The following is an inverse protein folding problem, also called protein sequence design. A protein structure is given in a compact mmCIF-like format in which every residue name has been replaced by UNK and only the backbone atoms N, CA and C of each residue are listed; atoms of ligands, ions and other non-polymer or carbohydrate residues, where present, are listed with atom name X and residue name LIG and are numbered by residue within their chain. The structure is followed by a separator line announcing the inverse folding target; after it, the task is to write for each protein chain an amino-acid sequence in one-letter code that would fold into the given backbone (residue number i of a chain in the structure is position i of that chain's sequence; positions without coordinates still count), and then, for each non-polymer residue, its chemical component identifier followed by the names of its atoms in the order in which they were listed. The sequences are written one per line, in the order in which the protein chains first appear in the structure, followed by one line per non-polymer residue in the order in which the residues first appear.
data_IF_382502865109
#
_entry.id   IF_382502865109
#
_cell.length_a   1.000
_cell.length_b   1.000
_cell.length_c   1.000
_cell.angle_alpha   90.00
_cell.angle_beta   90.00
_cell.angle_gamma   90.00
#
_symmetry.space_group_name_H-M   'P 1'
#
loop_
_entity.id
_entity.type
_entity.pdbx_description
1 polymer ?
#
# COMPACT_ATOMS: atom_id res chain seq x y z
N UNK A 1 -16.92 -16.28 31.38
CA UNK A 1 -17.52 -16.31 29.63
C UNK A 1 -17.33 -15.59 29.19
N UNK A 2 -19.11 -15.34 29.53
CA UNK A 2 -19.96 -14.39 28.72
C UNK A 2 -19.57 -13.05 28.43
N UNK A 3 -18.99 -12.47 29.74
CA UNK A 3 -18.18 -10.83 29.81
C UNK A 3 -16.98 -10.98 28.85
N UNK A 4 -16.53 -11.96 28.52
CA UNK A 4 -14.76 -12.04 27.87
C UNK A 4 -15.19 -11.89 26.41
N UNK A 5 -16.44 -12.58 25.90
CA UNK A 5 -16.63 -12.73 24.53
C UNK A 5 -17.28 -11.03 24.31
N UNK A 6 -17.77 -10.95 25.34
CA UNK A 6 -18.90 -9.09 25.07
C UNK A 6 -17.34 -8.15 24.72
N UNK A 7 -16.25 -8.51 26.04
CA UNK A 7 -15.22 -7.67 25.87
C UNK A 7 -14.24 -7.72 24.41
N UNK A 8 -14.38 -8.89 24.02
CA UNK A 8 -13.51 -9.47 22.49
C UNK A 8 -14.44 -8.73 21.24
N UNK A 9 -15.97 -8.46 21.50
CA UNK A 9 -16.57 -7.68 20.28
C UNK A 9 -16.09 -6.38 20.67
N UNK A 10 -16.52 -5.85 21.87
CA UNK A 10 -16.47 -4.49 21.84
C UNK A 10 -14.86 -3.84 21.04
N UNK A 11 -14.06 -4.96 21.54
CA UNK A 11 -12.74 -4.56 21.20
C UNK A 11 -12.51 -4.40 19.77
N UNK A 12 -13.16 -5.45 18.78
CA UNK A 12 -13.16 -5.70 17.48
C UNK A 12 -13.82 -4.38 17.03
N UNK A 13 -15.27 -4.30 17.83
CA UNK A 13 -15.82 -2.96 16.88
C UNK A 13 -14.93 -1.45 17.06
N UNK A 14 -14.09 -1.10 18.53
CA UNK A 14 -13.05 -0.45 18.85
C UNK A 14 -11.99 -0.38 17.84
N UNK A 15 -11.50 -1.09 17.30
CA UNK A 15 -10.33 -1.63 16.49
C UNK A 15 -10.96 -1.26 14.77
N UNK A 16 -11.96 -1.62 14.73
CA UNK A 16 -12.60 -1.00 13.14
C UNK A 16 -12.74 0.49 13.35
N UNK A 17 -13.40 1.40 14.50
CA UNK A 17 -13.70 2.42 14.59
C UNK A 17 -11.97 3.31 14.79
N UNK A 18 -11.47 2.88 15.37
CA UNK A 18 -9.62 3.80 15.68
C UNK A 18 -9.30 3.58 13.83
N UNK A 19 -8.92 2.10 13.39
CA UNK A 19 -8.86 2.41 12.28
C UNK A 19 -8.92 3.11 11.10
N UNK A 20 -10.63 3.13 11.12
CA UNK A 20 -11.25 4.07 10.40
C UNK A 20 -10.42 5.40 10.81
N UNK A 21 -10.86 6.08 11.83
CA UNK A 21 -10.63 7.27 12.32
C UNK A 21 -8.87 7.53 11.98
N UNK A 22 -8.07 6.69 12.23
CA UNK A 22 -6.54 7.22 12.35
C UNK A 22 -5.81 6.80 10.96
N UNK A 23 -6.38 6.09 10.22
CA UNK A 23 -5.17 5.81 8.91
C UNK A 23 -6.20 6.92 7.89
N UNK A 24 -4.80 7.36 7.39
CA UNK A 24 -4.85 8.54 6.35
C UNK A 24 -5.46 7.59 4.72
N UNK A 25 -4.96 6.03 4.52
CA UNK A 25 -5.07 5.38 3.56
C UNK A 25 -5.60 4.25 3.85
N UNK A 26 -6.94 3.68 3.20
CA UNK A 26 -7.51 2.51 4.16
C UNK A 26 -7.15 1.03 2.95
N UNK A 27 -7.11 0.10 3.42
CA UNK A 27 -7.12 -1.46 2.44
C UNK A 27 -8.25 -1.91 2.80
N UNK A 28 -9.05 -1.93 0.97
CA UNK A 28 -10.43 -2.55 0.91
C UNK A 28 -10.51 -3.96 2.14
N UNK A 29 -9.31 -5.32 1.74
CA UNK A 29 -9.04 -6.35 2.48
C UNK A 29 -9.06 -6.48 3.93
N UNK A 30 -8.59 -5.20 4.70
CA UNK A 30 -8.22 -4.99 5.77
C UNK A 30 -9.41 -4.51 6.84
N UNK A 31 -10.13 -3.67 5.97
CA UNK A 31 -11.43 -3.28 6.27
C UNK A 31 -12.58 -4.90 6.64
N UNK A 32 -12.20 -5.38 5.56
CA UNK A 32 -13.41 -6.49 5.55
C UNK A 32 -12.73 -7.79 6.55
N UNK A 33 -11.45 -7.36 6.77
CA UNK A 33 -10.85 -8.51 7.90
C UNK A 33 -11.24 -8.23 9.14
N UNK A 34 -11.51 -6.88 9.50
CA UNK A 34 -11.86 -6.32 10.51
C UNK A 34 -13.73 -6.70 11.01
N UNK A 35 -14.38 -6.59 9.94
CA UNK A 35 -15.89 -6.99 9.53
C UNK A 35 -15.96 -8.38 10.05
N UNK A 36 -15.08 -9.22 9.13
CA UNK A 36 -15.42 -10.64 9.48
C UNK A 36 -14.76 -11.10 11.09
N UNK A 37 -14.31 -10.18 11.87
CA UNK A 37 -13.94 -10.59 12.98
C UNK A 37 -14.23 -10.03 14.32
N UNK A 38 -15.48 -8.86 13.42
CA UNK A 38 -16.84 -8.91 14.40
C UNK A 38 -17.86 -9.34 14.54
N UNK A 39 -17.79 -10.09 13.18
CA UNK A 39 -18.91 -11.03 12.87
C UNK A 39 -18.57 -12.57 13.87
N UNK A 40 -17.02 -12.81 14.03
CA UNK A 40 -16.95 -14.15 14.59
C UNK A 40 -17.43 -13.81 16.01
N UNK A 41 -16.94 -12.65 16.22
CA UNK A 41 -16.72 -12.07 18.02
C UNK A 41 -18.50 -12.18 18.35
N UNK A 42 -19.20 -11.92 17.74
CA UNK A 42 -20.72 -11.70 17.31
C UNK A 42 -21.38 -13.18 17.84
N UNK A 43 -20.92 -14.20 16.85
CA UNK A 43 -21.04 -15.24 17.18
C UNK A 43 -21.23 -16.04 18.18
N UNK A 44 -19.74 -15.87 18.78
CA UNK A 44 -19.38 -16.62 20.24
C UNK A 44 -20.31 -15.54 21.30
N UNK A 45 -20.00 -14.51 21.00
CA UNK A 45 -21.22 -13.77 22.32
C UNK A 45 -22.76 -14.26 22.29
N UNK A 46 -23.50 -14.28 21.27
CA UNK A 46 -24.92 -14.63 21.14
C UNK A 46 -24.97 -16.56 21.32
N UNK A 47 -23.80 -17.37 20.81
CA UNK A 47 -23.49 -18.94 21.60
C UNK A 47 -23.71 -18.66 23.12
N UNK A 48 -22.62 -18.03 23.74
CA UNK A 48 -22.48 -17.48 24.98
C UNK A 48 -23.38 -17.36 25.75
N UNK A 49 -24.52 -17.03 25.51
CA UNK A 49 -26.33 -16.55 25.71
C UNK A 49 -27.15 -17.16 25.58
N UNK A 50 -26.77 -18.29 24.84
CA UNK A 50 -28.11 -18.82 23.93
C UNK A 50 -28.94 -19.85 25.09
N UNK A 51 -29.95 -19.79 25.46
CA UNK A 51 -31.04 -20.60 26.39
C UNK A 51 -31.28 -21.81 25.94
N UNK A 52 -31.25 -21.93 24.58
CA UNK A 52 -31.88 -23.40 23.81
C UNK A 52 -30.72 -23.75 22.76
N UNK A 53 -30.82 -25.00 22.22
CA UNK A 53 -30.19 -25.15 21.43
C UNK A 53 -29.38 -24.45 19.66
N UNK A 54 -31.32 -24.17 19.38
CA UNK A 54 -31.84 -23.77 18.24
C UNK A 54 -31.11 -22.59 18.43
N UNK A 55 -30.62 -21.18 19.39
CA UNK A 55 -30.30 -20.48 19.27
C UNK A 55 -28.71 -20.28 19.28
N UNK A 56 -28.36 -21.55 20.16
CA UNK A 56 -26.73 -21.74 20.07
C UNK A 56 -26.06 -21.68 18.57
N UNK A 57 -26.87 -22.81 18.04
CA UNK A 57 -26.53 -22.78 16.60
C UNK A 57 -26.97 -21.83 15.71
N UNK A 58 -27.90 -20.66 15.94
CA UNK A 58 -27.63 -19.53 15.55
C UNK A 58 -26.24 -18.49 15.42
N UNK A 59 -26.31 -19.09 16.66
CA UNK A 59 -24.96 -18.13 16.87
C UNK A 59 -23.24 -18.76 16.65
N UNK A 60 -23.37 -20.18 16.43
CA UNK A 60 -22.07 -20.83 15.93
C UNK A 60 -22.28 -20.41 14.00
N UNK A 61 -23.15 -20.38 13.89
CA UNK A 61 -23.58 -20.09 12.10
C UNK A 61 -23.14 -18.95 11.88
N UNK A 62 -23.36 -17.74 12.80
CA UNK A 62 -22.91 -16.71 12.72
C UNK A 62 -21.67 -16.58 12.95
N UNK A 63 -20.59 -17.35 14.02
CA UNK A 63 -19.31 -17.37 14.08
C UNK A 63 -18.63 -17.96 12.58
N UNK A 64 -19.19 -19.11 11.81
CA UNK A 64 -18.69 -19.76 11.13
C UNK A 64 -18.75 -18.86 9.53
N UNK A 65 -19.77 -17.89 9.14
CA UNK A 65 -20.08 -17.25 8.79
C UNK A 65 -18.72 -15.84 8.54
N UNK A 66 -18.45 -15.06 9.83
CA UNK A 66 -17.22 -14.85 9.46
C UNK A 66 -16.06 -15.39 9.35
N UNK A 67 -15.72 -16.70 10.17
CA UNK A 67 -14.52 -17.33 10.25
C UNK A 67 -14.19 -18.17 8.84
N UNK A 68 -15.39 -18.26 7.76
CA UNK A 68 -15.51 -18.75 6.39
C UNK A 68 -14.59 -17.71 5.93
N UNK A 69 -15.29 -16.38 5.60
CA UNK A 69 -14.29 -15.41 4.82
C UNK A 69 -13.04 -14.34 5.74
N UNK A 70 -13.04 -14.83 6.64
CA UNK A 70 -11.55 -14.36 7.50
C UNK A 70 -10.51 -14.99 7.46
N UNK A 71 -10.45 -16.11 6.94
CA UNK A 71 -9.11 -16.82 6.35
C UNK A 71 -8.73 -15.88 4.66
N UNK A 72 -10.18 -16.02 3.51
CA UNK A 72 -10.16 -15.13 2.31
C UNK A 72 -9.25 -13.65 2.31
N UNK A 73 -10.20 -13.12 3.62
CA UNK A 73 -9.49 -11.88 3.87
C UNK A 73 -8.29 -11.30 4.41
N UNK A 74 -7.95 -12.13 5.63
CA UNK A 74 -5.69 -12.34 5.83
C UNK A 74 -5.97 -12.25 4.34
N UNK A 75 -5.70 -13.53 4.02
CA UNK A 75 -4.83 -14.12 2.39
C UNK A 75 -5.05 -12.73 1.41
N UNK A 76 -5.96 -12.09 1.28
CA UNK A 76 -6.09 -10.82 0.22
C UNK A 76 -5.34 -9.16 1.07
N UNK A 77 -5.45 -9.69 2.18
CA UNK A 77 -4.51 -8.58 2.88
C UNK A 77 -3.16 -8.77 2.70
N UNK A 78 -2.88 -9.32 2.91
CA UNK A 78 -1.32 -10.68 2.74
C UNK A 78 -0.75 -10.15 1.56
N UNK A 79 -1.98 -10.73 0.27
CA UNK A 79 -1.05 -10.50 -0.78
C UNK A 79 -1.21 -8.94 -1.29
N UNK A 80 -1.92 -7.82 -0.90
CA UNK A 80 -1.64 -6.17 -1.02
C UNK A 80 -0.70 -6.01 0.06
N UNK A 81 -0.19 -6.02 0.93
CA UNK A 81 0.73 -5.86 1.91
C UNK A 81 2.47 -6.17 1.39
N UNK A 82 2.62 -7.39 0.73
CA UNK A 82 3.28 -8.18 -0.41
C UNK A 82 3.37 -7.36 -1.38
N UNK A 83 3.07 -6.44 -1.70
CA UNK A 83 3.01 -6.00 -3.27
C UNK A 83 2.18 -6.57 -4.43
N UNK A 84 1.55 -7.08 -4.31
CA UNK A 84 0.61 -7.96 -5.46
C UNK A 84 -1.04 -7.17 -5.75
N UNK A 85 -0.66 -7.25 -6.86
CA UNK A 85 -2.68 -7.24 -7.16
C UNK A 85 -3.51 -8.23 -6.89
N UNK A 86 -4.40 -7.91 -6.64
CA UNK A 86 -5.29 -8.72 -6.17
C UNK A 86 -6.61 -8.88 -7.39
N UNK A 87 -6.24 -9.92 -8.19
CA UNK A 87 -6.87 -9.91 -9.51
C UNK A 87 -8.63 -10.39 -9.13
N UNK A 88 -9.42 -9.73 -10.03
CA UNK A 88 -11.10 -10.18 -9.41
C UNK A 88 -11.14 -11.75 -10.12
N UNK A 89 -10.91 -12.12 -10.75
CA UNK A 89 -10.93 -14.19 -10.83
C UNK A 89 -10.66 -14.46 -9.39
N UNK A 90 -9.55 -14.24 -8.53
CA UNK A 90 -9.06 -14.55 -7.07
C UNK A 90 -9.94 -14.36 -6.11
N UNK A 91 -10.32 -13.63 -6.35
CA UNK A 91 -11.48 -13.27 -5.41
C UNK A 91 -12.60 -13.98 -5.54
N UNK A 92 -13.30 -13.75 -6.81
CA UNK A 92 -14.70 -14.71 -7.05
C UNK A 92 -14.09 -16.22 -6.65
N UNK A 93 -13.04 -16.72 -6.90
CA UNK A 93 -12.58 -18.12 -6.06
C UNK A 93 -12.99 -18.27 -4.97
N UNK A 94 -12.07 -17.28 -3.81
CA UNK A 94 -11.91 -16.95 -3.03
C UNK A 94 -13.92 -17.64 -2.38
N UNK A 95 -14.34 -16.38 -2.56
CA UNK A 95 -16.00 -16.37 -2.39
C UNK A 95 -16.51 -17.31 -2.83
N UNK A 96 -16.25 -18.02 -3.78
CA UNK A 96 -17.01 -19.05 -3.68
C UNK A 96 -16.77 -20.44 -2.97
N UNK A 97 -15.40 -20.66 -2.73
CA UNK A 97 -15.25 -21.49 -1.31
C UNK A 97 -15.41 -21.14 0.11
N UNK A 98 -15.21 -20.10 -0.01
CA UNK A 98 -16.33 -19.28 1.41
C UNK A 98 -17.69 -19.64 1.81
N UNK A 99 -18.28 -19.36 0.34
CA UNK A 99 -19.93 -19.72 0.17
C UNK A 99 -20.03 -20.86 0.52
N UNK A 100 -19.63 -22.31 -0.48
CA UNK A 100 -19.18 -23.51 -0.37
C UNK A 100 -19.23 -23.96 1.49
N UNK A 101 -18.47 -23.49 1.77
CA UNK A 101 -17.34 -23.93 3.05
C UNK A 101 -18.80 -23.64 4.49
N UNK A 102 -19.50 -22.29 3.89
CA UNK A 102 -20.39 -22.00 5.11
C UNK A 102 -21.49 -22.75 4.39
N UNK A 103 -21.96 -22.76 3.38
CA UNK A 103 -23.37 -23.78 3.03
C UNK A 103 -23.23 -25.12 3.71
N UNK A 104 -21.65 -25.70 3.81
CA UNK A 104 -21.96 -27.44 4.44
C UNK A 104 -21.99 -26.91 5.92
N UNK A 105 -21.55 -26.15 6.32
CA UNK A 105 -21.59 -25.79 7.76
C UNK A 105 -22.86 -25.51 8.54
N UNK A 106 -23.73 -24.75 7.47
CA UNK A 106 -24.56 -24.30 7.97
C UNK A 106 -26.35 -25.18 8.18
N UNK A 107 -25.47 -25.79 7.33
CA UNK A 107 -26.45 -27.02 6.58
C UNK A 107 -26.56 -28.07 7.88
N UNK A 108 -26.00 -27.84 8.75
CA UNK A 108 -26.14 -28.91 10.15
C UNK A 108 -26.71 -28.15 11.33
N UNK A 109 -27.80 -29.13 11.78
CA UNK A 109 -28.02 -30.12 11.72
C UNK A 109 -29.34 -30.74 10.88
N UNK A 110 -29.58 -30.07 9.87
CA UNK A 110 -30.61 -30.69 9.04
C UNK A 110 -30.38 -31.41 8.31
N UNK A 111 -28.94 -31.92 7.70
CA UNK A 111 -28.37 -32.78 6.93
C UNK A 111 -26.76 -32.95 7.86
N UNK A 112 -26.71 -34.48 8.70
CA UNK A 112 -25.72 -34.21 9.49
C UNK A 112 -24.24 -35.12 9.23
N UNK A 113 -23.93 -33.91 7.94
CA UNK A 113 -22.80 -34.39 7.42
C UNK A 113 -21.16 -33.56 7.85
N UNK A 114 -21.60 -32.43 8.56
CA UNK A 114 -20.52 -31.77 9.43
C UNK A 114 -20.46 -31.99 10.92
N UNK A 115 -21.66 -31.59 11.11
CA UNK A 115 -22.31 -32.10 13.05
C UNK A 115 -23.29 -33.36 12.34
N UNK A 116 -23.09 -34.33 13.08
CA UNK A 116 -24.45 -35.10 13.34
C UNK A 116 -25.07 -35.60 14.60
N UNK A 117 -24.61 -34.57 15.63
CA UNK A 117 -25.37 -34.11 16.53
C UNK A 117 -25.24 -33.17 17.53
N UNK A 118 -25.55 -32.00 18.30
CA UNK A 118 -25.29 -31.10 18.67
C UNK A 118 -26.71 -30.27 19.96
N UNK A 119 -25.97 -30.02 21.35
CA UNK A 119 -25.72 -30.17 22.26
C UNK A 119 -25.62 -28.88 22.82
N UNK A 120 -25.93 -28.48 23.84
CA UNK A 120 -25.65 -27.42 24.72
C UNK A 120 -25.01 -27.75 26.44
N UNK A 121 -24.23 -26.93 26.52
CA UNK A 121 -23.67 -27.78 28.26
C UNK A 121 -23.41 -25.77 28.84
N UNK A 122 -23.67 -25.71 30.45
CA UNK A 122 -23.34 -24.10 30.68
C UNK A 122 -22.30 -24.70 31.46
N UNK A 123 -21.14 -23.67 31.20
CA UNK A 123 -19.96 -24.08 31.98
C UNK A 123 -19.88 -22.08 32.31
N UNK A 124 -19.38 -22.04 33.70
CA UNK A 124 -19.11 -20.96 34.24
C UNK A 124 -20.43 -19.97 33.97
N UNK A 125 -21.20 -19.89 33.55
CA UNK A 125 -22.53 -18.98 33.50
C UNK A 125 -22.42 -18.86 31.76
N UNK A 126 -21.43 -19.70 31.14
CA UNK A 126 -22.38 -19.21 29.81
C UNK A 126 -22.80 -20.70 29.13
N UNK A 127 -22.93 -20.15 27.90
CA UNK A 127 -23.55 -21.93 26.94
C UNK A 127 -22.58 -21.78 26.32
N UNK A 128 -21.74 -23.23 25.65
CA UNK A 128 -21.21 -23.98 25.01
C UNK A 128 -21.95 -25.09 24.06
N UNK A 129 -21.71 -25.12 22.77
CA UNK A 129 -22.03 -25.91 21.93
C UNK A 129 -20.99 -27.04 21.70
N UNK A 130 -21.65 -28.53 22.47
CA UNK A 130 -21.31 -30.01 22.34
C UNK A 130 -21.39 -30.65 21.21
N UNK A 131 -20.77 -30.61 20.11
CA UNK A 131 -20.66 -30.78 18.92
C UNK A 131 -20.69 -32.64 18.35
N UNK A 132 -21.29 -33.25 17.93
CA UNK A 132 -20.64 -34.18 17.36
C UNK A 132 -20.10 -34.43 16.17
N UNK A 133 -18.81 -34.21 15.47
CA UNK A 133 -18.46 -34.00 14.18
C UNK A 133 -18.33 -35.61 13.33
N UNK A 134 -19.27 -34.63 11.81
CA UNK A 134 -19.95 -35.49 10.88
C UNK A 134 -18.37 -35.61 9.92
N UNK A 135 -18.65 -36.68 8.44
CA UNK A 135 -17.76 -36.79 7.80
C UNK A 135 -17.24 -36.13 6.97
N UNK A 136 -18.22 -34.88 6.95
CA UNK A 136 -17.48 -32.90 6.27
C UNK A 136 -16.85 -32.39 7.58
N UNK A 137 -16.26 -32.84 8.57
CA UNK A 137 -15.87 -31.98 9.59
C UNK A 137 -14.32 -31.91 8.90
N UNK A 138 -13.42 -32.40 8.47
CA UNK A 138 -12.06 -32.52 8.14
C UNK A 138 -11.95 -31.48 7.03
N UNK A 139 -12.65 -31.31 6.09
CA UNK A 139 -13.07 -30.25 4.81
C UNK A 139 -12.63 -28.93 5.43
N UNK A 140 -13.14 -28.21 6.29
CA UNK A 140 -13.16 -27.56 6.91
C UNK A 140 -11.43 -26.95 7.30
N UNK A 141 -10.80 -28.19 7.92
CA UNK A 141 -9.55 -28.37 8.34
C UNK A 141 -8.54 -28.16 7.38
N UNK A 142 -8.65 -28.66 6.11
CA UNK A 142 -8.07 -28.88 4.86
C UNK A 142 -8.61 -27.54 3.90
N UNK A 143 -9.23 -26.56 3.94
CA UNK A 143 -9.30 -25.32 4.02
C UNK A 143 -8.48 -24.40 4.57
N UNK A 144 -8.53 -24.42 5.59
CA UNK A 144 -7.55 -23.48 6.76
C UNK A 144 -5.96 -24.04 5.99
N UNK A 145 -6.09 -25.13 6.15
CA UNK A 145 -4.70 -25.46 5.79
C UNK A 145 -4.32 -24.65 4.76
N UNK A 146 -4.79 -24.63 3.60
CA UNK A 146 -4.95 -24.36 2.19
C UNK A 146 -4.64 -22.74 2.35
N UNK A 147 -5.34 -22.06 2.94
CA UNK A 147 -5.30 -20.74 3.01
C UNK A 147 -3.53 -20.37 3.70
N UNK A 148 -3.65 -20.96 4.61
CA UNK A 148 -1.92 -21.10 5.62
C UNK A 148 -0.89 -21.07 4.75
N UNK A 149 -1.19 -22.24 3.59
CA UNK A 149 -0.12 -22.40 2.68
C UNK A 149 0.37 -21.21 1.60
N UNK A 150 -0.80 -21.18 1.61
CA UNK A 150 -1.16 -19.76 0.27
C UNK A 150 -0.35 -18.72 0.72
N UNK A 151 -0.72 -18.29 2.17
CA UNK A 151 -0.23 -16.78 2.85
C UNK A 151 1.20 -17.28 2.93
N UNK A 152 1.85 -18.34 3.31
CA UNK A 152 3.24 -18.28 3.55
C UNK A 152 3.96 -18.55 1.92
N UNK A 153 3.32 -18.77 1.28
CA UNK A 153 3.42 -19.25 -0.05
C UNK A 153 3.75 -17.32 -0.74
N UNK A 154 2.92 -17.18 -0.39
CA UNK A 154 2.75 -15.53 -0.90
C UNK A 154 3.60 -14.70 -0.30
N UNK A 155 4.24 -14.93 0.70
CA UNK A 155 5.26 -14.09 1.53
C UNK A 155 6.38 -14.55 1.09
N UNK A 156 6.97 -16.05 1.35
CA UNK A 156 8.12 -16.29 0.34
C UNK A 156 8.05 -15.76 -1.11
N UNK A 157 7.32 -15.46 -1.83
CA UNK A 157 7.22 -15.03 -3.38
C UNK A 157 7.47 -13.48 -3.40
N UNK A 158 6.90 -12.81 -2.58
CA UNK A 158 7.43 -11.31 -2.34
C UNK A 158 8.47 -11.36 -1.68
N UNK A 159 9.06 -11.67 -1.17
CA UNK A 159 10.64 -11.61 -0.88
C UNK A 159 11.69 -12.04 -1.76
N UNK A 160 11.72 -13.17 -2.68
CA UNK A 160 12.01 -13.54 -3.43
C UNK A 160 12.22 -12.49 -5.00
N UNK A 161 10.90 -12.07 -5.06
CA UNK A 161 10.63 -10.88 -5.97
C UNK A 161 11.01 -9.22 -5.82
N UNK A 162 11.72 -9.50 -4.71
CA UNK A 162 12.12 -8.00 -4.06
C UNK A 162 10.64 -7.30 -4.04
N UNK A 163 9.51 -7.77 -3.68
CA UNK A 163 8.33 -6.42 -3.94
C UNK A 163 8.24 -5.83 -2.87
N UNK A 164 8.10 -6.86 -1.88
CA UNK A 164 8.03 -6.03 -0.04
C UNK A 164 9.25 -5.18 -0.34
N UNK A 165 9.05 -3.87 0.31
CA UNK A 165 9.98 -2.96 0.70
C UNK A 165 11.67 -2.93 1.50
N UNK A 166 11.07 -4.29 2.74
CA UNK A 166 11.85 -4.26 3.19
C UNK A 166 11.91 -5.77 3.90
N UNK A 167 12.83 -6.31 3.80
CA UNK A 167 12.44 -7.84 4.29
C UNK A 167 11.99 -7.79 6.00
N UNK A 168 12.16 -6.90 6.95
CA UNK A 168 11.26 -7.05 7.95
C UNK A 168 9.68 -7.16 8.35
N UNK A 169 9.54 -6.28 6.98
CA UNK A 169 7.61 -5.97 6.89
C UNK A 169 7.18 -7.41 6.67
N UNK A 170 8.00 -8.67 5.73
CA UNK A 170 7.78 -10.00 5.92
C UNK A 170 8.04 -10.78 6.79
N UNK A 171 8.74 -10.53 7.41
CA UNK A 171 9.02 -11.03 9.03
C UNK A 171 8.20 -10.88 10.02
N UNK A 172 7.26 -9.57 9.88
CA UNK A 172 6.04 -9.29 11.01
C UNK A 172 4.55 -9.80 10.16
N UNK A 173 5.08 -9.71 9.03
CA UNK A 173 3.32 -10.84 8.30
C UNK A 173 4.00 -12.06 8.71
N UNK A 174 5.05 -12.98 8.68
CA UNK A 174 5.37 -14.01 8.52
C UNK A 174 5.02 -14.52 10.34
N UNK A 175 5.52 -13.60 10.86
CA UNK A 175 5.19 -13.89 12.46
C UNK A 175 3.34 -13.91 12.95
N UNK A 176 2.71 -12.94 12.63
CA UNK A 176 1.29 -12.73 12.41
C UNK A 176 0.68 -14.12 11.45
N UNK A 177 1.11 -14.56 11.09
CA UNK A 177 0.72 -16.02 9.94
C UNK A 177 0.98 -17.03 11.28
N UNK A 178 2.12 -17.17 11.32
CA UNK A 178 2.46 -18.05 12.25
C UNK A 178 2.06 -18.20 13.63
N UNK A 179 2.07 -17.25 14.32
CA UNK A 179 0.91 -16.80 15.53
C UNK A 179 -0.36 -17.51 15.22
N UNK A 180 -1.05 -17.18 14.59
CA UNK A 180 -2.49 -17.85 13.73
C UNK A 180 -2.58 -19.55 13.79
N UNK A 181 -1.34 -20.03 13.26
CA UNK A 181 -0.94 -21.34 13.03
C UNK A 181 -0.81 -21.91 14.28
N UNK A 182 -0.22 -21.65 15.11
CA UNK A 182 0.26 -22.60 16.23
C UNK A 182 -0.92 -22.31 17.19
N UNK A 183 -1.47 -21.04 17.11
CA UNK A 183 -2.48 -21.19 18.38
C UNK A 183 -3.64 -21.95 18.08
N UNK A 184 -4.23 -21.92 16.17
CA UNK A 184 -5.17 -22.99 16.10
C UNK A 184 -4.68 -24.32 16.19
N UNK A 185 -3.11 -24.69 16.02
CA UNK A 185 -2.65 -26.39 16.35
C UNK A 185 -2.91 -26.45 18.08
N UNK A 186 -2.94 -25.23 18.52
CA UNK A 186 -2.86 -25.57 20.05
C UNK A 186 -4.25 -25.49 20.59
N UNK A 187 -5.50 -24.77 19.86
CA UNK A 187 -6.63 -25.36 19.97
C UNK A 187 -6.86 -26.93 20.26
N UNK A 188 -6.44 -27.55 18.62
CA UNK A 188 -6.52 -28.59 18.44
C UNK A 188 -5.98 -29.58 18.82
N UNK A 189 -5.03 -29.43 19.81
CA UNK A 189 -4.65 -30.38 20.13
C UNK A 189 -4.66 -30.70 21.62
N UNK A 190 -5.17 -29.18 22.78
CA UNK A 190 -5.18 -28.97 23.79
C UNK A 190 -6.61 -28.67 24.08
N UNK A 191 -7.51 -29.79 25.07
CA UNK A 191 -8.44 -29.67 25.10
C UNK A 191 -9.01 -28.60 26.34
N UNK A 192 -9.00 -27.30 25.90
CA UNK A 192 -9.28 -26.08 26.80
C UNK A 192 -10.67 -25.97 26.54
N UNK A 193 -11.42 -25.21 27.49
CA UNK A 193 -12.58 -25.35 28.23
C UNK A 193 -13.17 -23.99 27.62
N UNK A 194 -11.96 -22.74 26.95
CA UNK A 194 -12.06 -21.52 26.92
C UNK A 194 -11.53 -21.49 24.85
N UNK A 195 -12.73 -20.82 24.23
CA UNK A 195 -11.99 -20.45 22.98
C UNK A 195 -10.51 -19.60 22.64
N UNK A 196 -9.25 -19.49 22.59
CA UNK A 196 -8.63 -18.55 22.29
C UNK A 196 -8.67 -17.71 21.20
N UNK A 197 -9.75 -18.64 20.17
CA UNK A 197 -9.27 -17.85 18.16
C UNK A 197 -9.59 -16.06 18.51
N UNK A 198 -10.96 -15.82 19.59
CA UNK A 198 -10.95 -14.75 19.50
C UNK A 198 -10.36 -13.52 19.75
N UNK A 199 -9.52 -13.62 21.06
CA UNK A 199 -8.15 -12.75 21.47
C UNK A 199 -7.27 -13.16 20.52
N UNK A 200 -7.14 -13.96 19.56
CA UNK A 200 -5.83 -14.09 18.39
C UNK A 200 -6.34 -13.60 17.16
N UNK A 201 -7.30 -13.05 17.16
CA UNK A 201 -8.20 -12.63 15.76
C UNK A 201 -7.86 -11.28 15.80
N UNK A 202 -8.02 -10.91 17.34
CA UNK A 202 -7.88 -9.43 17.85
C UNK A 202 -6.29 -9.06 17.37
N UNK A 203 -5.73 -9.34 18.41
CA UNK A 203 -4.29 -9.52 18.24
C UNK A 203 -3.58 -9.84 17.05
N UNK A 204 -4.06 -9.83 16.10
CA UNK A 204 -3.75 -10.19 14.48
C UNK A 204 -4.04 -9.17 13.87
N UNK A 205 -5.61 -9.02 13.80
CA UNK A 205 -5.83 -7.16 13.62
C UNK A 205 -4.47 -6.12 14.02
N UNK A 206 -5.04 -6.17 15.14
CA UNK A 206 -3.90 -4.79 16.30
C UNK A 206 -2.59 -5.11 15.57
N UNK A 207 -1.77 -6.47 15.28
CA UNK A 207 -0.63 -6.22 14.39
C UNK A 207 -0.57 -6.07 12.81
N UNK A 208 -1.93 -6.13 12.11
CA UNK A 208 -1.95 -5.62 10.65
C UNK A 208 -1.97 -4.62 10.22
N UNK A 209 -2.73 -3.86 11.64
CA UNK A 209 -3.09 -2.65 11.43
C UNK A 209 -1.25 -1.72 11.63
N UNK A 210 -0.83 -2.18 12.50
CA UNK A 210 0.63 -1.76 12.77
C UNK A 210 1.64 -2.03 11.68
N UNK A 211 1.71 -2.97 11.06
CA UNK A 211 2.68 -3.65 9.90
C UNK A 211 1.91 -2.76 8.63
N UNK A 212 0.50 -2.61 8.65
CA UNK A 212 0.20 -1.70 7.72
C UNK A 212 0.58 -0.27 7.46
N UNK A 213 0.15 0.31 8.95
CA UNK A 213 0.51 1.94 9.30
C UNK A 213 2.23 1.70 8.97
N UNK A 214 3.38 1.10 8.81
CA UNK A 214 4.61 1.13 8.97
C UNK A 214 5.00 0.91 7.71
N UNK A 215 4.10 0.52 7.06
CA UNK A 215 4.33 0.33 5.44
C UNK A 215 4.21 1.74 4.87
N UNK A 216 3.02 2.18 5.00
CA UNK A 216 2.49 3.58 4.48
C UNK A 216 3.40 4.67 5.14
N UNK A 217 3.96 4.49 6.30
CA UNK A 217 5.16 5.43 7.07
C UNK A 217 6.29 5.66 6.17
N UNK A 218 6.61 4.01 5.79
CA UNK A 218 7.90 3.81 4.92
C UNK A 218 7.85 4.46 3.79
N UNK A 219 6.62 3.91 3.00
CA UNK A 219 6.24 4.64 1.29
C UNK A 219 6.39 6.08 1.67
N UNK A 220 5.34 6.61 2.68
CA UNK A 220 5.40 7.76 2.77
C UNK A 220 7.02 8.62 3.04
N UNK A 221 7.88 8.17 3.50
CA UNK A 221 9.20 8.95 4.02
C UNK A 221 10.23 8.41 3.06
N UNK A 222 9.66 7.75 1.65
CA UNK A 222 10.28 7.28 0.66
C UNK A 222 10.69 8.45 -0.74
N UNK A 223 8.74 8.20 -0.99
CA UNK A 223 8.11 9.36 -1.84
C UNK A 223 8.68 10.93 -1.55
N UNK A 224 8.38 11.05 0.02
CA UNK A 224 8.52 12.96 0.37
C UNK A 224 10.11 12.77 0.34
N UNK A 225 10.41 13.98 -0.69
CA UNK A 225 11.82 14.16 -0.93
C UNK A 225 12.34 14.76 0.46
N UNK A 226 13.45 14.41 1.10
CA UNK A 226 14.50 14.82 2.12
C UNK A 226 14.24 15.98 2.91
N UNK A 227 13.69 16.55 4.15
CA UNK A 227 13.15 17.95 4.58
C UNK A 227 14.08 18.30 4.70
N UNK A 228 12.12 19.57 3.92
CA UNK A 228 13.19 21.03 3.27
C UNK A 228 14.29 21.88 3.78
N UNK A 229 14.97 20.87 4.90
CA UNK A 229 16.00 21.98 5.35
C UNK A 229 17.28 21.58 4.41
N UNK A 230 17.37 20.59 3.89
CA UNK A 230 18.57 20.08 2.83
C UNK A 230 17.69 20.40 1.26
N UNK A 231 16.71 20.70 0.93
CA UNK A 231 15.95 21.15 -0.57
C UNK A 231 16.29 22.69 -0.39
N UNK A 232 15.99 23.32 0.86
CA UNK A 232 16.09 24.45 1.29
C UNK A 232 17.83 24.93 1.01
N UNK A 233 18.70 24.47 1.49
CA UNK A 233 19.81 24.50 0.98
C UNK A 233 20.52 24.05 -0.52
N UNK A 234 20.16 23.10 -0.92
CA UNK A 234 20.24 22.84 -2.70
C UNK A 234 19.67 23.60 -3.38
N UNK A 235 17.91 24.45 -3.03
CA UNK A 235 17.59 25.18 -3.74
C UNK A 235 18.27 26.60 -3.79
N UNK A 236 18.41 26.69 -2.50
CA UNK A 236 19.50 27.95 -2.16
C UNK A 236 20.63 28.11 -3.01
N UNK A 237 21.32 26.73 -3.48
CA UNK A 237 22.56 26.50 -3.53
C UNK A 237 22.65 26.84 -5.67
N UNK A 238 21.08 26.01 -5.67
CA UNK A 238 20.85 26.34 -7.29
C UNK A 238 20.51 27.74 -7.77
N UNK A 239 19.55 28.23 -6.70
CA UNK A 239 19.03 29.40 -6.54
C UNK A 239 20.04 30.47 -6.75
N UNK A 240 21.36 30.24 -5.98
CA UNK A 240 22.81 31.24 -5.80
C UNK A 240 23.85 30.88 -7.25
N UNK A 241 23.57 29.67 -7.46
CA UNK A 241 24.84 29.38 -9.06
C UNK A 241 23.80 30.17 -10.35
N UNK A 242 21.95 29.54 -10.57
CA UNK A 242 21.36 30.64 -11.09
C UNK A 242 21.25 32.09 -11.28
N UNK A 243 21.74 32.15 -9.99
CA UNK A 243 21.66 34.01 -9.81
C UNK A 243 22.64 34.36 -10.60
N UNK A 244 24.29 33.73 -9.85
CA UNK A 244 25.48 34.41 -10.08
C UNK A 244 25.68 33.98 -11.78
N UNK A 245 25.34 32.94 -12.20
CA UNK A 245 25.16 32.70 -14.02
C UNK A 245 24.39 33.55 -14.28
N UNK A 246 23.31 33.90 -14.20
CA UNK A 246 22.76 34.96 -14.88
C UNK A 246 23.00 36.77 -14.74
N UNK A 247 23.61 37.09 -13.67
CA UNK A 247 24.39 38.06 -13.46
C UNK A 247 25.92 38.06 -14.36
N UNK A 248 26.52 37.19 -13.93
CA UNK A 248 27.85 36.61 -14.92
C UNK A 248 27.06 36.78 -16.67
N UNK A 249 25.95 36.23 -17.21
CA UNK A 249 25.72 36.17 -18.83
C UNK A 249 25.17 37.66 -18.74
N UNK A 250 24.24 38.41 -18.04
CA UNK A 250 24.01 39.71 -18.20
C UNK A 250 25.16 40.46 -18.93
N UNK A 251 26.05 40.27 -17.74
CA UNK A 251 27.71 41.26 -17.62
C UNK A 251 28.33 41.01 -18.69
N UNK A 252 28.10 39.69 -19.20
CA UNK A 252 28.59 39.16 -20.69
C UNK A 252 28.00 39.75 -21.99
N UNK A 253 26.53 39.61 -21.58
CA UNK A 253 25.67 40.69 -22.72
C UNK A 253 26.24 41.90 -23.05
N UNK A 254 26.09 42.80 -21.76
CA UNK A 254 26.12 44.25 -21.98
C UNK A 254 27.70 44.42 -22.34
N UNK A 255 28.65 44.18 -22.13
CA UNK A 255 30.15 43.69 -22.79
C UNK A 255 29.90 43.68 -24.46
N UNK A 256 29.15 42.43 -24.60
CA UNK A 256 29.03 42.28 -26.07
C UNK A 256 28.56 44.03 -26.76
N UNK A 257 27.56 44.29 -26.12
CA UNK A 257 26.38 44.92 -26.73
C UNK A 257 27.36 46.34 -26.42
N UNK A 258 28.50 46.75 -25.63
CA UNK A 258 28.98 47.54 -25.66
C UNK A 258 30.11 48.14 -26.76
N UNK A 259 30.23 46.84 -27.62
CA UNK A 259 31.52 46.97 -28.73
C UNK A 259 30.71 46.66 -29.71
N UNK A 260 29.53 46.77 -29.96
CA UNK A 260 28.87 46.68 -30.94
C UNK A 260 29.39 48.05 -32.12
N UNK A 261 29.33 47.93 -33.39
CA UNK A 261 30.02 49.35 -34.05
C UNK A 261 28.76 49.99 -34.32
N UNK A 262 29.91 51.19 -34.15
CA UNK A 262 28.70 52.52 -33.87
C UNK A 262 27.41 52.36 -34.95
N UNK A 263 26.56 52.92 -35.16
CA UNK A 263 24.89 52.56 -35.42
C UNK A 263 24.67 51.62 -36.10
N UNK A 264 25.30 50.70 -35.43
CA UNK A 264 24.53 48.97 -35.44
C UNK A 264 23.43 48.87 -34.17
N UNK A 265 22.13 48.09 -34.10
CA UNK A 265 21.41 47.80 -33.49
C UNK A 265 20.99 46.48 -33.34
N UNK A 266 20.85 45.77 -32.27
CA UNK A 266 20.17 44.31 -32.51
C UNK A 266 18.35 44.49 -32.33
N UNK A 267 17.91 43.30 -33.03
CA UNK A 267 16.68 43.75 -32.64
C UNK A 267 16.36 43.06 -31.66
N UNK A 268 15.06 42.61 -30.61
CA UNK A 268 14.76 41.89 -29.61
C UNK A 268 15.03 40.20 -29.72
N UNK A 269 14.47 40.06 -31.17
CA UNK A 269 14.68 38.45 -31.73
C UNK A 269 16.48 37.98 -31.72
N UNK A 270 16.66 38.97 -32.07
CA UNK A 270 18.80 38.76 -32.20
C UNK A 270 19.48 38.92 -31.05
N UNK A 271 18.73 40.01 -30.03
CA UNK A 271 18.97 39.54 -28.25
C UNK A 271 19.10 38.17 -27.77
N UNK A 272 17.44 37.79 -28.24
CA UNK A 272 17.54 36.13 -27.52
C UNK A 272 18.39 35.42 -28.49
N UNK A 273 18.53 35.32 -29.63
CA UNK A 273 19.56 34.52 -30.16
C UNK A 273 21.17 35.04 -29.64
N UNK A 274 21.18 36.18 -28.90
CA UNK A 274 22.92 36.25 -28.89
C UNK A 274 22.66 35.92 -27.35
N UNK A 275 21.80 36.01 -26.63
CA UNK A 275 21.98 35.06 -25.40
C UNK A 275 21.93 33.42 -25.67
N UNK A 276 20.91 33.03 -26.57
CA UNK A 276 21.48 31.95 -26.67
C UNK A 276 22.76 31.22 -26.94
N UNK A 277 23.52 31.86 -27.72
CA UNK A 277 24.94 31.99 -28.39
C UNK A 277 25.82 32.13 -26.88
N UNK A 278 25.86 33.12 -26.11
CA UNK A 278 26.24 32.95 -24.73
C UNK A 278 26.07 31.78 -24.20
N UNK A 279 24.75 31.27 -24.03
CA UNK A 279 24.96 29.79 -23.34
C UNK A 279 25.52 28.43 -23.85
N UNK A 280 25.75 28.82 -25.11
CA UNK A 280 26.67 27.45 -25.41
C UNK A 280 25.84 26.70 -26.56
N UNK A 281 24.49 27.09 -26.69
CA UNK A 281 23.24 26.26 -27.49
C UNK A 281 23.97 26.14 -28.98
N UNK A 282 23.50 25.08 -29.33
CA UNK A 282 23.76 24.62 -31.07
C UNK A 282 22.51 25.24 -31.60
N UNK A 283 22.40 24.94 -32.87
CA UNK A 283 20.78 25.88 -33.90
C UNK A 283 20.45 24.79 -33.72
N UNK A 284 20.44 23.69 -33.18
CA UNK A 284 19.20 22.66 -33.27
C UNK A 284 18.30 23.08 -31.95
N UNK A 285 19.12 23.33 -30.77
CA UNK A 285 19.05 23.78 -29.25
C UNK A 285 18.02 25.08 -29.47
N UNK A 286 18.70 26.11 -30.50
CA UNK A 286 17.85 27.44 -30.49
C UNK A 286 16.53 26.90 -31.50
N UNK A 287 16.86 26.24 -32.31
CA UNK A 287 15.52 26.23 -33.21
C UNK A 287 14.08 25.71 -32.36
N UNK A 288 14.53 24.33 -31.58
CA UNK A 288 13.78 23.87 -30.76
C UNK A 288 13.05 25.06 -29.75
N UNK A 289 14.19 25.34 -28.96
CA UNK A 289 13.38 26.34 -28.08
C UNK A 289 12.43 27.32 -28.41
N UNK A 290 12.90 28.03 -29.71
CA UNK A 290 12.06 28.82 -31.03
C UNK A 290 11.03 28.45 -31.37
N UNK A 291 10.51 27.17 -31.27
CA UNK A 291 9.63 26.75 -32.07
C UNK A 291 9.58 26.89 -34.06
N UNK A 292 11.13 27.16 -34.41
CA UNK A 292 11.01 27.43 -35.66
C UNK A 292 12.09 26.62 -36.54
N UNK A 293 12.44 26.61 -38.00
CA UNK A 293 13.28 26.12 -38.66
C UNK A 293 14.91 26.21 -37.95
N UNK A 294 15.67 25.10 -38.60
CA UNK A 294 17.13 25.55 -38.14
C UNK A 294 17.35 26.66 -39.37
N UNK A 295 17.38 26.48 -40.54
CA UNK A 295 16.93 27.24 -41.45
C UNK A 295 17.05 29.08 -40.96
N UNK A 296 15.72 28.96 -40.35
CA UNK A 296 15.33 30.66 -39.60
C UNK A 296 16.39 30.84 -38.69
N UNK A 297 17.00 30.58 -37.94
CA UNK A 297 18.30 30.46 -36.68
C UNK A 297 19.52 30.65 -37.08
N UNK A 298 19.72 30.15 -38.34
CA UNK A 298 20.47 30.34 -39.32
C UNK A 298 21.10 31.81 -39.84
N UNK A 299 19.73 31.99 -40.10
CA UNK A 299 19.59 33.07 -40.76
C UNK A 299 20.11 34.55 -39.74
N UNK A 300 18.73 34.51 -38.48
CA UNK A 300 19.27 34.90 -37.09
C UNK A 300 20.56 35.09 -36.65
N UNK A 301 21.28 33.90 -36.69
CA UNK A 301 22.21 33.97 -36.10
C UNK A 301 23.44 34.72 -37.02
N UNK A 302 23.45 34.47 -38.20
CA UNK A 302 24.44 35.65 -39.80
C UNK A 302 24.39 36.65 -39.43
N UNK A 303 22.71 37.20 -39.53
CA UNK A 303 22.59 38.55 -38.80
C UNK A 303 23.62 39.28 -37.69
N UNK A 304 23.30 38.30 -36.69
CA UNK A 304 24.35 38.70 -35.42
C UNK A 304 25.35 38.92 -35.33
N UNK A 305 26.08 38.09 -36.31
CA UNK A 305 27.71 38.04 -36.34
C UNK A 305 28.09 38.80 -37.60
N UNK A 306 26.74 39.21 -37.94
CA UNK A 306 27.30 40.86 -39.43
C UNK A 306 27.07 41.64 -38.55
N UNK A 307 26.34 42.30 -37.72
CA UNK A 307 26.16 43.16 -36.81
C UNK A 307 27.16 43.41 -35.72
N UNK A 308 28.65 42.39 -35.37
CA UNK A 308 29.38 42.57 -35.02
C UNK A 308 30.59 42.28 -35.50
N UNK A 309 30.45 42.51 -36.88
CA UNK A 309 31.72 42.26 -37.99
C UNK A 309 32.48 40.68 -37.80
N UNK A 310 31.98 39.65 -37.15
CA UNK A 310 32.45 38.26 -36.95
C UNK A 310 31.98 37.07 -37.56
N UNK A 311 32.83 36.49 -38.43
CA UNK A 311 32.25 35.24 -38.38
C UNK A 311 31.95 33.74 -38.19
N UNK A 312 32.45 33.83 -36.92
CA UNK A 312 31.70 32.88 -36.35
C UNK A 312 31.66 32.86 -34.57
N UNK A 313 30.86 31.94 -33.84
CA UNK A 313 31.01 31.99 -32.33
C UNK A 313 32.03 32.64 -31.77
N UNK A 314 33.11 31.53 -31.74
CA UNK A 314 34.26 31.88 -31.65
C UNK A 314 35.22 32.91 -31.71
N UNK A 315 34.96 33.78 -32.85
CA UNK A 315 35.36 35.04 -32.90
C UNK A 315 34.54 35.99 -32.40
N UNK A 316 33.27 36.21 -31.78
CA UNK A 316 32.18 37.01 -31.18
C UNK A 316 32.29 36.59 -29.16
N UNK A 317 32.60 35.50 -28.68
CA UNK A 317 33.21 35.53 -28.02
C UNK A 317 34.53 36.03 -27.38
N UNK A 318 35.05 36.03 -28.57
CA UNK A 318 37.05 36.40 -28.46
C UNK A 318 36.69 37.94 -28.40
N UNK A 319 35.27 38.41 -28.48
CA UNK A 319 35.56 40.56 -28.47
C UNK A 319 34.97 40.61 -26.69
N UNK A 320 34.75 39.51 -25.66
CA UNK A 320 34.94 39.56 -24.44
C UNK A 320 36.24 39.49 -24.11
N UNK A 321 37.49 39.20 -24.76
CA UNK A 321 39.09 39.41 -24.17
C UNK A 321 39.48 40.36 -24.42
N UNK A 322 38.80 41.65 -25.23
CA UNK A 322 39.15 42.35 -25.41
C UNK A 322 38.81 44.02 -24.42
#
# INVERSE_FOLDING_TARGET
MTIGYLICLIVSVGLLVAYTLLMKSKEFWLTMLHVCVIIVNLGYFLTSIAKNVEFAIFGNDVTYLGSAFLCMCMLLTILRLCGFEVKKKHVITCLSLGFIMFAIIASSPMIPLYYTSVDIKNIEGATKLVKEYGVLHPVYTVYLITYFVAMIATIIHSIRKKKIGKPRFAGFIAAIVGMNIAVWLFEKFVNWEYEFLSVTYIGSELLLILVFWMIQEYVHKTEVPPPIIKEVEVIREKQTVIVVNSAQKAEMINRLLSVLPDGKTLTLKEIEILESLVDGKSRKEIAAENHVSENTIKTHISHVYEKFEVSSRESLMALLEK
#
